data_IF_747429744271
#
_entry.id   IF_747429744271
#
_cell.length_a   1.000
_cell.length_b   1.000
_cell.length_c   1.000
_cell.angle_alpha   90.00
_cell.angle_beta   90.00
_cell.angle_gamma   90.00
#
_symmetry.space_group_name_H-M   'P 1'
#
loop_
_entity.id
_entity.type
_entity.pdbx_description
1 polymer ?
#
# COMPACT_ATOMS: atom_id res chain seq x y z
N UNK A 1 -8.38 -27.46 -7.50
CA UNK A 1 -7.13 -27.02 -6.41
C UNK A 1 -6.70 -25.78 -7.34
N UNK A 2 -6.85 -24.26 -6.90
CA UNK A 2 -6.71 -23.46 -7.55
C UNK A 2 -5.47 -23.14 -7.36
N UNK A 3 -4.75 -22.49 -8.72
CA UNK A 3 -3.49 -22.32 -8.68
C UNK A 3 -2.82 -21.46 -7.95
N UNK A 4 -2.17 -20.97 -6.78
CA UNK A 4 -1.85 -19.92 -6.01
C UNK A 4 -1.58 -18.98 -6.74
N UNK A 5 -2.09 -17.87 -7.55
CA UNK A 5 -1.22 -17.12 -8.53
C UNK A 5 0.11 -16.08 -7.57
N UNK A 6 1.39 -16.54 -8.52
CA UNK A 6 2.88 -16.18 -7.84
C UNK A 6 3.54 -15.25 -8.67
N UNK A 7 4.11 -14.38 -8.09
CA UNK A 7 4.92 -12.93 -8.76
C UNK A 7 5.93 -13.71 -8.51
N UNK A 8 7.03 -13.90 -9.78
CA UNK A 8 8.52 -14.20 -9.83
C UNK A 8 9.07 -12.69 -9.07
N UNK A 9 9.55 -12.39 -7.84
CA UNK A 9 10.39 -11.44 -7.54
C UNK A 9 11.73 -11.02 -8.73
N UNK A 10 11.79 -10.43 -8.69
CA UNK A 10 13.36 -10.25 -9.77
C UNK A 10 14.38 -10.15 -8.52
N UNK A 11 15.58 -10.15 -8.44
CA UNK A 11 16.63 -10.29 -7.43
C UNK A 11 16.75 -8.78 -7.23
N UNK A 12 17.19 -8.70 -6.26
CA UNK A 12 17.34 -7.20 -5.60
C UNK A 12 18.82 -6.54 -6.31
N UNK A 13 19.60 -7.17 -6.48
CA UNK A 13 20.68 -6.86 -7.79
C UNK A 13 20.86 -7.66 -8.42
N UNK A 14 22.03 -7.14 -9.54
CA UNK A 14 22.55 -8.39 -10.55
C UNK A 14 23.95 -8.68 -9.32
N UNK A 15 24.43 -9.91 -10.02
CA UNK A 15 25.30 -10.78 -9.53
C UNK A 15 26.63 -9.78 -9.45
N UNK A 16 27.22 -8.90 -10.33
CA UNK A 16 28.28 -8.01 -10.92
C UNK A 16 27.98 -6.76 -10.26
N UNK A 17 28.42 -6.53 -9.40
CA UNK A 17 28.42 -4.60 -9.20
C UNK A 17 28.32 -3.77 -10.23
N UNK A 18 27.76 -3.00 -11.13
CA UNK A 18 28.11 -2.11 -11.81
C UNK A 18 26.40 -0.66 -11.70
N UNK A 19 26.53 -0.09 -11.61
CA UNK A 19 25.86 1.41 -11.64
C UNK A 19 24.76 1.38 -12.37
N UNK A 20 25.51 1.33 -13.62
CA UNK A 20 24.76 1.59 -15.42
C UNK A 20 23.72 0.20 -15.48
N UNK A 21 24.59 -1.25 -15.00
CA UNK A 21 23.78 -2.48 -15.14
C UNK A 21 22.45 -1.79 -14.44
N UNK A 22 22.56 -1.78 -13.18
CA UNK A 22 21.52 -1.68 -12.09
C UNK A 22 20.51 -0.72 -12.47
N UNK A 23 21.16 0.35 -13.21
CA UNK A 23 20.22 1.54 -13.34
C UNK A 23 19.32 0.97 -14.37
N UNK A 24 19.70 0.56 -16.06
CA UNK A 24 19.44 0.56 -16.66
C UNK A 24 18.21 -1.28 -16.53
N UNK A 25 18.90 -2.00 -15.53
CA UNK A 25 18.01 -3.46 -15.32
C UNK A 25 16.54 -2.82 -14.28
N UNK A 26 16.96 -1.28 -13.86
CA UNK A 26 15.77 -0.73 -12.86
C UNK A 26 14.93 0.02 -13.92
N UNK A 27 15.26 0.73 -14.45
CA UNK A 27 14.22 1.61 -15.71
C UNK A 27 13.87 0.10 -16.49
N UNK A 28 14.21 -1.26 -17.12
CA UNK A 28 13.65 -1.62 -18.03
C UNK A 28 12.36 -2.20 -17.35
N UNK A 29 12.74 -2.45 -15.50
CA UNK A 29 11.74 -3.24 -14.33
C UNK A 29 10.58 -2.20 -14.44
N UNK A 30 10.68 -0.75 -14.02
CA UNK A 30 9.40 0.05 -13.98
C UNK A 30 9.11 0.51 -15.43
N UNK A 31 9.09 0.29 -16.25
CA UNK A 31 8.83 0.63 -17.37
C UNK A 31 8.20 -0.63 -18.42
N UNK A 32 8.30 -1.96 -18.00
CA UNK A 32 7.88 -3.08 -18.60
C UNK A 32 6.69 -3.82 -17.92
N UNK A 33 5.57 -3.54 -17.85
CA UNK A 33 3.96 -3.45 -17.28
C UNK A 33 4.31 -5.60 -17.41
N UNK A 34 4.24 -5.71 -16.29
CA UNK A 34 4.59 -7.19 -15.33
C UNK A 34 3.12 -8.03 -15.73
N UNK A 35 2.09 -7.08 -15.97
CA UNK A 35 0.62 -7.68 -15.53
C UNK A 35 -0.10 -7.09 -16.48
N UNK A 36 -1.13 -7.68 -17.57
CA UNK A 36 -1.82 -7.14 -17.99
C UNK A 36 -3.22 -7.34 -17.20
N UNK A 37 -3.98 -6.25 -17.31
CA UNK A 37 -5.15 -6.28 -16.30
C UNK A 37 -6.62 -6.56 -17.43
N UNK A 38 -7.01 -7.63 -17.33
CA UNK A 38 -8.03 -8.03 -18.62
C UNK A 38 -9.80 -7.37 -18.41
N UNK A 39 -9.70 -7.11 -16.72
CA UNK A 39 -11.03 -6.51 -16.33
C UNK A 39 -10.59 -5.40 -15.18
N UNK A 40 -10.69 -4.03 -15.84
CA UNK A 40 -10.08 -2.98 -15.22
C UNK A 40 -11.88 -2.75 -14.68
N UNK A 41 -12.16 -2.98 -13.15
CA UNK A 41 -13.77 -2.58 -12.93
C UNK A 41 -12.98 -1.23 -11.98
N UNK A 42 -13.56 -0.08 -13.14
CA UNK A 42 -13.98 1.14 -12.23
C UNK A 42 -14.56 1.14 -10.82
N UNK A 43 -13.51 1.16 -9.48
CA UNK A 43 -14.04 1.32 -8.02
C UNK A 43 -15.64 2.17 -8.53
N UNK A 44 -16.75 1.81 -8.46
CA UNK A 44 -17.92 1.67 -7.54
C UNK A 44 -18.21 0.76 -6.26
N UNK A 45 -17.04 0.37 -5.98
CA UNK A 45 -17.56 -0.68 -4.71
C UNK A 45 -18.17 -0.51 -3.89
N UNK A 46 -19.20 0.50 -3.95
CA UNK A 46 -20.03 1.07 -2.82
C UNK A 46 -21.32 2.05 -3.44
N UNK A 47 -22.69 1.62 -3.94
CA UNK A 47 -23.57 2.17 -4.81
C UNK A 47 -23.90 3.53 -4.78
N UNK A 48 -23.09 4.52 -4.58
CA UNK A 48 -23.34 5.79 -4.28
C UNK A 48 -22.34 6.83 -5.59
N UNK A 49 -22.75 6.42 -6.52
CA UNK A 49 -22.32 7.45 -7.83
C UNK A 49 -22.56 8.77 -7.86
N UNK A 50 -22.03 9.61 -6.66
CA UNK A 50 -22.33 10.87 -6.52
C UNK A 50 -21.64 11.67 -6.38
N UNK A 51 -20.12 11.39 -6.57
CA UNK A 51 -19.22 12.43 -6.10
C UNK A 51 -18.26 12.41 -7.56
N UNK A 52 -18.04 13.42 -8.12
CA UNK A 52 -17.14 13.91 -9.68
C UNK A 52 -15.96 13.83 -9.19
N UNK A 53 -15.19 13.03 -8.57
CA UNK A 53 -13.73 12.72 -8.93
C UNK A 53 -13.34 11.61 -9.00
N UNK A 54 -12.50 11.86 -10.38
CA UNK A 54 -12.50 10.15 -11.20
C UNK A 54 -12.59 9.21 -10.07
N UNK A 55 -13.26 7.67 -10.47
CA UNK A 55 -12.87 6.67 -10.10
C UNK A 55 -11.87 5.93 -10.31
N UNK A 56 -11.37 5.42 -9.21
CA UNK A 56 -9.85 4.38 -9.58
C UNK A 56 -10.08 3.57 -10.59
N UNK A 57 -9.25 3.41 -11.27
CA UNK A 57 -9.16 1.82 -11.85
C UNK A 57 -8.31 1.15 -11.57
N UNK A 58 -8.94 -0.17 -10.82
CA UNK A 58 -8.03 -0.82 -9.62
C UNK A 58 -8.37 -2.18 -10.65
N UNK A 59 -7.17 -2.61 -11.03
CA UNK A 59 -7.11 -4.50 -11.31
C UNK A 59 -7.73 -5.14 -10.07
N UNK A 60 -8.75 -5.94 -10.65
CA UNK A 60 -9.43 -6.68 -9.59
C UNK A 60 -10.20 -7.68 -10.10
N UNK A 61 -9.00 -8.56 -11.42
CA UNK A 61 -9.00 -9.19 -12.02
C UNK A 61 -9.28 -10.97 -11.37
N UNK A 62 -9.67 -11.58 -11.17
CA UNK A 62 -10.44 -12.80 -10.65
C UNK A 62 -9.10 -13.92 -10.10
N UNK A 63 -8.49 -13.77 -11.08
CA UNK A 63 -7.17 -14.79 -11.31
C UNK A 63 -6.74 -14.12 -10.11
N UNK A 64 -6.21 -13.02 -9.36
CA UNK A 64 -5.96 -12.72 -8.22
C UNK A 64 -6.37 -13.25 -7.06
N UNK A 65 -7.79 -13.18 -6.75
CA UNK A 65 -8.77 -13.57 -6.01
C UNK A 65 -8.68 -12.09 -5.06
N UNK A 66 -8.21 -11.26 -5.32
CA UNK A 66 -8.46 -9.89 -4.49
C UNK A 66 -10.31 -9.29 -4.50
N UNK A 67 -10.45 -9.43 -5.38
CA UNK A 67 -11.72 -8.80 -5.50
C UNK A 67 -12.70 -10.42 -4.35
N UNK A 68 -12.38 -11.24 -4.43
CA UNK A 68 -13.15 -12.34 -3.60
C UNK A 68 -13.04 -11.52 -2.17
N UNK A 69 -12.10 -11.38 -1.87
CA UNK A 69 -11.00 -10.72 -0.29
C UNK A 69 -11.93 -10.19 0.35
N UNK A 70 -12.07 -8.77 -1.05
CA UNK A 70 -12.83 -7.16 -0.73
C UNK A 70 -14.42 -7.78 -0.31
N UNK A 71 -14.96 -8.90 -1.23
CA UNK A 71 -16.79 -9.06 -0.85
C UNK A 71 -16.76 -9.87 -0.06
N UNK A 72 -15.82 -10.90 0.35
CA UNK A 72 -15.88 -11.60 1.80
C UNK A 72 -15.59 -10.32 2.98
N UNK A 73 -14.96 -9.08 2.83
CA UNK A 73 -14.40 -8.40 4.04
C UNK A 73 -13.05 -8.74 4.95
N UNK A 74 -12.56 -9.60 4.04
CA UNK A 74 -11.40 -10.41 4.69
C UNK A 74 -9.96 -9.71 3.63
N UNK A 75 -10.28 -8.30 4.07
CA UNK A 75 -9.48 -7.28 2.90
C UNK A 75 -8.51 -6.76 4.06
N UNK A 76 -7.06 -6.24 4.14
CA UNK A 76 -6.26 -4.87 4.20
C UNK A 76 -5.81 -4.08 3.91
N UNK A 77 -5.60 -2.93 3.64
CA UNK A 77 -5.18 -2.10 2.96
C UNK A 77 -4.16 -1.33 3.18
N UNK A 78 -2.86 -0.67 3.04
CA UNK A 78 -2.34 -0.52 3.62
C UNK A 78 -1.73 1.11 2.29
N UNK A 79 -2.32 2.14 3.10
CA UNK A 79 -2.17 3.50 2.06
C UNK A 79 -0.81 3.63 2.68
N UNK A 80 0.03 4.78 1.50
CA UNK A 80 1.45 5.53 2.32
C UNK A 80 1.07 7.02 1.29
N UNK A 81 0.69 7.67 2.82
CA UNK A 81 0.65 9.05 1.52
C UNK A 81 1.73 9.90 2.02
N UNK A 82 2.30 10.77 0.99
CA UNK A 82 2.80 11.67 1.13
C UNK A 82 2.52 12.91 1.15
N UNK A 83 0.97 13.41 2.17
CA UNK A 83 0.69 14.44 2.20
C UNK A 83 -0.11 15.12 1.51
N UNK A 84 -1.10 14.43 0.77
CA UNK A 84 -1.84 14.64 -0.24
C UNK A 84 -3.60 14.45 0.74
N UNK A 85 -4.65 15.60 0.27
CA UNK A 85 -5.67 15.30 1.09
C UNK A 85 -6.80 14.51 0.18
N UNK A 86 -6.20 13.41 -0.44
CA UNK A 86 -7.37 12.19 -1.16
C UNK A 86 -6.95 11.23 -0.87
N UNK A 87 -7.86 11.15 -0.06
CA UNK A 87 -8.16 9.69 0.96
C UNK A 87 -9.74 8.77 -0.03
N UNK A 88 -10.17 9.49 -1.30
CA UNK A 88 -11.11 8.82 -1.50
C UNK A 88 -11.15 7.04 -1.80
N UNK A 89 -9.68 6.70 -2.16
CA UNK A 89 -9.26 5.15 -2.42
C UNK A 89 -9.70 4.69 -1.09
N UNK A 90 -9.12 5.05 0.13
CA UNK A 90 -8.95 4.50 1.44
C UNK A 90 -10.42 3.98 2.03
N UNK A 91 -11.22 5.52 1.85
CA UNK A 91 -12.58 5.98 2.29
C UNK A 91 -13.48 4.81 1.38
N UNK A 92 -13.18 4.63 0.01
CA UNK A 92 -14.21 3.17 -0.64
C UNK A 92 -14.12 2.38 0.21
N UNK A 93 -12.65 1.96 -0.13
CA UNK A 93 -12.33 0.27 0.21
C UNK A 93 -12.34 0.25 1.95
N UNK A 94 -12.51 1.04 3.34
CA UNK A 94 -12.97 0.86 4.42
C UNK A 94 -14.62 0.68 3.87
N UNK A 95 -15.27 1.43 3.34
CA UNK A 95 -16.84 1.44 3.34
C UNK A 95 -17.24 0.28 2.55
N UNK A 96 -16.06 -0.84 1.29
CA UNK A 96 -16.80 -1.96 1.03
C UNK A 96 -16.01 -3.18 1.80
N UNK A 97 -15.73 -2.38 3.50
CA UNK A 97 -15.34 -3.44 4.54
C UNK A 97 -13.80 -4.20 4.65
N UNK A 98 -12.84 -3.58 4.11
CA UNK A 98 -11.47 -3.57 4.02
C UNK A 98 -10.95 -2.28 5.49
N UNK A 99 -10.06 -3.64 6.26
CA UNK A 99 -9.37 -3.06 7.30
C UNK A 99 -8.36 -1.66 6.64
N UNK A 100 -8.43 -0.61 6.64
CA UNK A 100 -7.52 0.16 6.20
C UNK A 100 -6.54 1.08 6.93
N UNK A 101 -5.34 1.06 6.50
CA UNK A 101 -4.39 1.83 7.46
C UNK A 101 -3.80 2.55 6.74
N UNK A 102 -3.73 4.41 6.71
CA UNK A 102 -3.20 4.81 6.23
C UNK A 102 -2.24 5.51 6.62
N UNK A 103 -0.65 5.67 6.23
CA UNK A 103 0.02 5.94 6.84
C UNK A 103 0.82 7.48 6.05
N UNK A 104 0.57 8.78 7.02
CA UNK A 104 0.30 10.05 6.56
C UNK A 104 1.34 10.85 7.33
N UNK A 105 2.75 11.16 6.98
CA UNK A 105 3.39 11.37 8.16
C UNK A 105 2.67 13.53 8.11
N UNK A 106 2.20 13.99 7.58
CA UNK A 106 1.38 14.93 7.50
C UNK A 106 0.29 15.35 8.46
N UNK A 107 -0.44 14.46 9.08
CA UNK A 107 -1.21 14.89 10.18
C UNK A 107 -1.01 14.90 11.43
N UNK A 108 -1.36 15.77 12.01
CA UNK A 108 -0.97 16.15 13.58
C UNK A 108 -0.85 15.24 14.49
N UNK A 109 -1.90 14.46 14.61
CA UNK A 109 -2.30 13.42 15.51
C UNK A 109 -1.28 12.16 15.42
N UNK A 110 -1.10 11.51 16.34
CA UNK A 110 0.02 10.08 15.92
C UNK A 110 -0.95 9.08 15.78
N UNK A 111 -2.44 9.25 15.98
CA UNK A 111 -3.44 8.36 15.40
C UNK A 111 -4.42 8.61 15.51
N UNK A 112 -5.37 8.54 14.44
CA UNK A 112 -6.90 8.69 14.18
C UNK A 112 -7.39 7.92 13.73
N UNK A 113 -8.61 7.60 14.24
CA UNK A 113 -9.06 6.79 13.67
C UNK A 113 -10.74 7.18 13.62
N UNK A 114 -11.05 6.55 11.76
CA UNK A 114 -11.91 7.51 11.09
C UNK A 114 -13.15 6.17 11.01
N UNK A 115 -13.96 6.30 11.33
CA UNK A 115 -15.74 5.37 11.39
C UNK A 115 -14.54 4.31 12.40
N UNK A 116 -15.18 2.75 11.83
CA UNK A 116 -14.36 1.10 12.47
C UNK A 116 -13.63 0.83 11.52
N UNK A 117 -13.13 0.89 10.36
CA UNK A 117 -12.05 0.59 9.64
C UNK A 117 -11.25 1.29 8.88
N UNK A 118 -11.00 2.20 9.16
CA UNK A 118 -10.08 3.11 8.72
C UNK A 118 -9.21 4.24 9.79
N UNK A 119 -8.03 3.80 9.82
CA UNK A 119 -7.12 4.30 10.57
C UNK A 119 -6.03 4.86 10.05
N UNK A 120 -6.08 6.03 10.63
CA UNK A 120 -4.36 7.39 10.24
C UNK A 120 -3.48 7.03 11.03
N UNK A 121 -2.27 6.78 10.47
CA UNK A 121 -0.95 6.60 11.80
C UNK A 121 0.16 8.16 11.20
N UNK A 122 0.43 8.48 12.01
CA UNK A 122 1.60 9.68 11.63
C UNK A 122 3.02 9.40 11.78
N UNK A 123 2.53 8.23 10.04
CA UNK A 123 4.29 7.58 10.54
C UNK A 123 3.91 7.40 8.74
N UNK A 124 5.74 7.16 8.08
CA UNK A 124 5.69 7.07 7.02
C UNK A 124 6.72 5.60 6.95
N UNK A 125 7.39 5.49 5.53
CA UNK A 125 7.99 3.60 5.55
C UNK A 125 9.53 4.40 4.91
N UNK A 126 10.31 3.62 5.18
CA UNK A 126 11.90 4.11 4.92
C UNK A 126 12.30 2.76 4.73
N UNK A 127 13.77 2.56 3.79
CA UNK A 127 13.95 1.32 3.71
C UNK A 127 14.92 1.31 5.34
N UNK A 128 15.63 1.86 6.03
CA UNK A 128 15.65 2.15 7.31
C UNK A 128 14.99 1.94 8.67
N UNK A 129 15.04 1.61 9.93
CA UNK A 129 15.22 1.90 10.66
C UNK A 129 15.78 3.66 11.18
N UNK A 130 15.20 4.13 12.15
CA UNK A 130 16.26 5.74 12.68
C UNK A 130 17.26 4.86 13.96
N UNK A 131 18.21 5.53 13.54
CA UNK A 131 19.53 5.10 14.53
C UNK A 131 19.08 5.60 16.06
N UNK A 132 19.39 4.55 16.86
CA UNK A 132 18.76 4.65 18.25
C UNK A 132 19.84 5.62 19.06
N UNK A 133 20.98 5.70 18.40
CA UNK A 133 22.16 6.60 18.64
C UNK A 133 21.77 8.22 18.50
N UNK A 134 20.88 8.53 17.49
CA UNK A 134 20.68 9.74 17.31
C UNK A 134 19.01 10.04 18.73
N UNK A 135 19.55 11.43 19.02
CA UNK A 135 18.93 11.77 20.43
C UNK A 135 16.68 11.85 19.57
N UNK A 136 16.12 11.17 19.98
CA UNK A 136 15.02 11.32 19.77
C UNK A 136 14.45 13.01 19.84
N UNK A 137 15.34 14.03 20.24
CA UNK A 137 14.63 15.46 20.28
C UNK A 137 15.51 15.96 19.02
N UNK A 138 15.69 14.83 18.15
CA UNK A 138 16.03 15.51 16.81
C UNK A 138 15.10 14.73 15.55
N UNK A 139 14.58 13.75 15.91
CA UNK A 139 13.67 13.09 15.34
C UNK A 139 12.13 13.09 15.43
N UNK A 140 11.92 14.31 14.41
CA UNK A 140 10.91 14.20 13.39
C UNK A 140 11.12 12.68 12.59
N UNK A 141 11.84 11.96 12.50
CA UNK A 141 11.72 10.60 11.96
C UNK A 141 10.37 9.74 11.89
N UNK A 142 9.26 10.64 11.71
CA UNK A 142 7.87 9.85 11.47
C UNK A 142 8.57 8.44 10.56
N UNK A 143 9.50 7.94 10.73
CA UNK A 143 9.77 6.78 9.51
C UNK A 143 10.56 5.44 10.18
N UNK A 144 9.72 4.28 9.40
CA UNK A 144 10.13 3.02 9.75
C UNK A 144 10.29 1.88 8.72
N UNK A 145 10.56 1.15 8.88
CA UNK A 145 10.84 -0.07 7.91
C UNK A 145 9.50 -1.06 8.29
N UNK A 146 8.87 -1.19 6.55
CA UNK A 146 7.84 -1.35 6.72
C UNK A 146 7.80 -2.51 7.70
N UNK A 147 8.64 -3.71 7.28
CA UNK A 147 8.73 -5.09 8.70
C UNK A 147 8.16 -4.42 9.67
N UNK A 148 8.91 -3.21 10.47
CA UNK A 148 8.71 -2.85 11.92
C UNK A 148 7.09 -2.55 11.89
N UNK A 149 6.73 -1.51 10.86
CA UNK A 149 5.48 -1.48 11.21
C UNK A 149 4.52 -2.55 10.87
N UNK A 150 4.24 -3.46 10.29
CA UNK A 150 3.46 -4.44 10.30
C UNK A 150 3.46 -5.34 11.95
N UNK A 151 5.11 -5.67 12.26
CA UNK A 151 4.88 -5.84 13.52
C UNK A 151 4.32 -5.26 14.83
N UNK A 152 4.46 -4.16 14.82
CA UNK A 152 4.02 -2.96 15.65
C UNK A 152 2.57 -2.87 15.76
N UNK A 153 2.00 -3.23 15.04
CA UNK A 153 0.08 -3.27 14.75
C UNK A 153 -0.16 -4.84 14.77
N UNK A 154 0.63 -5.43 14.68
CA UNK A 154 0.35 -7.14 15.09
C UNK A 154 0.18 -7.42 13.76
N UNK A 155 0.24 -6.90 12.36
CA UNK A 155 0.14 -7.49 11.13
C UNK A 155 1.00 -8.46 11.04
N UNK A 156 0.72 -9.99 11.14
CA UNK A 156 1.21 -10.99 10.29
C UNK A 156 1.02 -10.94 9.06
N UNK A 157 1.62 -11.83 7.91
CA UNK A 157 1.74 -11.95 6.68
C UNK A 157 0.59 -12.45 6.86
N UNK A 158 -0.36 -12.99 5.96
CA UNK A 158 -1.25 -13.53 6.19
C UNK A 158 -1.10 -14.61 5.10
#
# INVERSE_FOLDING_TARGET
QAVRWHIDLQPWASPTPSLTFEALRFLKYISTSQISCERMNLSSLGGDAETTKKPWSVCLDERFGLIHRIRSKQCRLYSLGLGNDDNQFEVSMAKSGCEVHRFDPSIKSAHIQEGRRLWYHRLSVDWRDPNPAIAAHRLHSNTKKLGTILNEFGHQKV
#
